data_IF_773349595955
#
_entry.id   IF_773349595955
#
_cell.length_a   1.000
_cell.length_b   1.000
_cell.length_c   1.000
_cell.angle_alpha   90.00
_cell.angle_beta   90.00
_cell.angle_gamma   90.00
#
_symmetry.space_group_name_H-M   'P 1'
#
loop_
_entity.id
_entity.type
_entity.pdbx_description
1 polymer ?
#
# COMPACT_ATOMS: atom_id res chain seq x y z
N UNK A 1 1.42 0.53 -14.23
CA UNK A 1 0.55 0.31 -12.77
C UNK A 1 2.39 -0.05 -11.96
N UNK A 2 2.83 -0.85 -12.69
CA UNK A 2 4.53 -1.32 -11.98
C UNK A 2 5.35 -0.54 -11.04
N UNK A 3 5.41 0.87 -11.55
CA UNK A 3 6.30 1.58 -11.80
C UNK A 3 5.94 2.14 -10.65
N UNK A 4 4.88 2.69 -10.21
CA UNK A 4 4.51 3.34 -9.17
C UNK A 4 4.70 2.85 -7.95
N UNK A 5 3.95 1.49 -7.89
CA UNK A 5 4.14 0.27 -6.82
C UNK A 5 5.68 -0.12 -6.18
N UNK A 6 6.33 -0.08 -7.61
CA UNK A 6 7.90 0.37 -7.34
C UNK A 6 8.88 1.27 -5.97
N UNK A 7 7.87 2.50 -6.60
CA UNK A 7 8.38 3.79 -5.48
C UNK A 7 7.64 3.66 -4.41
N UNK A 8 6.83 3.01 -4.49
CA UNK A 8 6.31 1.90 -2.76
C UNK A 8 7.16 1.84 -2.08
N UNK A 9 7.31 2.13 -0.32
CA UNK A 9 7.96 1.00 0.18
C UNK A 9 7.80 -0.03 0.50
N UNK A 10 8.35 -1.25 0.53
CA UNK A 10 7.95 -2.73 0.61
C UNK A 10 6.86 -3.01 1.61
N UNK A 11 6.76 -2.19 2.61
CA UNK A 11 6.33 -2.08 4.08
C UNK A 11 4.62 -1.81 3.44
N UNK A 12 4.58 -0.75 2.95
CA UNK A 12 3.32 -0.39 2.38
C UNK A 12 2.71 -1.04 1.25
N UNK A 13 3.44 -1.44 0.41
CA UNK A 13 3.07 -2.61 -0.34
C UNK A 13 2.13 -3.82 0.16
N UNK A 14 3.13 -4.62 1.05
CA UNK A 14 2.77 -5.37 1.66
C UNK A 14 1.56 -5.19 2.37
N UNK A 15 1.44 -4.28 3.37
CA UNK A 15 -0.13 -4.05 3.76
C UNK A 15 -0.71 -4.15 3.09
N UNK A 16 -0.71 -3.20 1.87
CA UNK A 16 -2.04 -3.00 0.91
C UNK A 16 -2.51 -4.31 0.18
N UNK A 17 -1.51 -5.67 0.22
CA UNK A 17 -1.82 -6.83 -0.10
C UNK A 17 -2.15 -7.65 0.73
N UNK A 18 -2.06 -7.74 2.10
CA UNK A 18 -2.89 -8.36 3.21
C UNK A 18 -3.96 -7.84 3.59
N UNK A 19 -4.53 -6.40 3.31
CA UNK A 19 -5.23 -6.28 3.71
C UNK A 19 -6.45 -6.19 1.97
N UNK A 20 -6.52 -6.19 0.94
CA UNK A 20 -6.79 -6.02 -0.29
C UNK A 20 -7.24 -7.82 -0.61
N UNK A 21 -6.15 -8.04 -0.88
CA UNK A 21 -6.17 -9.83 -1.38
C UNK A 21 -6.44 -10.80 -0.09
N UNK A 22 -5.69 -10.49 0.80
CA UNK A 22 -5.53 -11.85 2.35
C UNK A 22 -7.04 -11.29 3.46
N UNK A 23 -7.59 -10.32 2.91
CA UNK A 23 -8.71 -9.48 3.64
C UNK A 23 -8.37 -9.34 4.95
N UNK A 24 -7.35 -9.18 5.84
CA UNK A 24 -6.39 -8.96 6.96
C UNK A 24 -7.02 -7.86 8.02
N UNK A 25 -7.26 -7.59 9.15
CA UNK A 25 -7.75 -6.54 9.64
C UNK A 25 -6.33 -5.64 10.17
N UNK A 26 -6.47 -4.70 10.28
CA UNK A 26 -5.31 -3.69 10.72
C UNK A 26 -4.23 -4.47 12.02
N UNK A 27 -4.94 -4.85 12.83
CA UNK A 27 -4.28 -5.98 13.98
C UNK A 27 -3.43 -6.75 13.12
N UNK A 28 -3.99 -7.65 12.64
CA UNK A 28 -3.08 -8.78 11.92
C UNK A 28 -2.29 -8.19 10.97
N UNK A 29 -1.95 -7.46 10.19
CA UNK A 29 -1.23 -6.33 9.47
C UNK A 29 -0.41 -6.29 9.98
N UNK A 30 -0.53 -5.35 10.95
CA UNK A 30 0.43 -4.91 11.65
C UNK A 30 1.46 -5.55 12.86
N UNK A 31 0.75 -7.16 13.14
CA UNK A 31 1.09 -8.43 14.04
C UNK A 31 2.21 -8.93 12.99
N UNK A 32 2.04 -9.42 11.19
CA UNK A 32 2.78 -9.54 10.34
C UNK A 32 3.88 -8.67 10.13
N UNK A 33 3.23 -7.51 10.09
CA UNK A 33 4.85 -6.86 9.50
C UNK A 33 5.83 -5.61 10.58
N UNK A 34 5.55 -6.03 11.76
CA UNK A 34 6.12 -6.03 13.08
C UNK A 34 6.01 -4.09 13.03
N UNK A 35 5.10 -3.33 13.04
CA UNK A 35 4.40 -2.04 13.29
C UNK A 35 3.18 -1.87 14.15
N UNK A 36 2.80 -0.78 14.30
CA UNK A 36 1.44 -0.33 15.01
C UNK A 36 0.54 -0.28 13.63
N UNK A 37 -0.74 -0.73 15.13
CA UNK A 37 -1.94 -0.45 13.64
C UNK A 37 -2.19 0.68 13.36
N UNK A 38 -1.63 1.48 14.07
CA UNK A 38 -1.92 3.60 13.51
C UNK A 38 -0.97 3.52 12.37
N UNK A 39 0.26 2.70 12.26
CA UNK A 39 1.22 2.89 11.12
C UNK A 39 0.73 1.77 9.83
N UNK A 40 -0.11 0.97 10.19
CA UNK A 40 -0.93 0.14 8.76
C UNK A 40 -1.75 0.62 8.31
N UNK A 41 -2.74 1.86 8.64
CA UNK A 41 -3.42 2.76 8.43
C UNK A 41 -3.01 3.90 7.42
N UNK A 42 -1.97 4.61 8.48
CA UNK A 42 -0.82 5.32 7.43
C UNK A 42 0.00 4.87 5.97
N UNK A 43 0.05 3.60 6.51
CA UNK A 43 0.37 2.90 4.79
C UNK A 43 -0.32 2.60 4.21
N UNK A 44 -1.78 2.10 4.19
CA UNK A 44 -3.11 1.72 3.66
C UNK A 44 -3.13 3.27 2.83
N UNK A 45 -3.44 4.58 3.83
CA UNK A 45 -3.72 5.63 3.24
C UNK A 45 -2.58 6.62 2.39
N UNK A 46 -1.56 6.27 2.49
CA UNK A 46 -0.42 6.29 1.92
C UNK A 46 -0.21 5.44 0.12
N UNK A 47 -0.64 4.34 0.06
CA UNK A 47 -0.60 3.21 -0.89
C UNK A 47 -1.97 3.63 -1.79
N UNK A 48 -2.69 3.81 -1.17
CA UNK A 48 -4.14 4.46 -2.21
C UNK A 48 -4.22 5.67 -2.63
N UNK A 49 -3.22 6.45 -1.93
CA UNK A 49 -3.16 7.81 -2.28
C UNK A 49 -2.08 7.79 -3.46
N UNK A 50 -1.03 6.99 -3.50
CA UNK A 50 -0.35 6.75 -4.67
C UNK A 50 -0.88 5.64 -5.55
N UNK A 51 -1.61 5.11 -5.62
CA UNK A 51 -2.45 4.20 -6.52
C UNK A 51 -3.59 5.16 -7.58
N UNK A 52 -3.57 6.16 -6.71
CA UNK A 52 -5.37 7.26 -7.05
C UNK A 52 -3.91 8.27 -8.08
N UNK A 53 -2.67 8.60 -7.26
CA UNK A 53 -2.32 9.72 -8.37
C UNK A 53 -1.14 9.10 -9.34
N UNK A 54 -0.90 7.32 -9.26
CA UNK A 54 -0.83 6.94 -10.59
C UNK A 54 -1.84 6.67 -11.61
N UNK A 55 -3.15 6.81 -11.07
CA UNK A 55 -3.95 6.20 -12.28
C UNK A 55 -4.84 7.79 -12.41
N UNK A 56 -4.22 8.83 -12.06
CA UNK A 56 -4.85 10.27 -12.69
C UNK A 56 -3.48 10.68 -13.07
N UNK A 57 -2.62 10.31 -13.24
CA UNK A 57 -1.57 10.36 -14.00
C UNK A 57 -2.07 9.61 -15.62
N UNK A 58 -2.15 9.92 -16.68
CA UNK A 58 -2.09 9.32 -17.80
C UNK A 58 -0.56 8.34 -17.96
N UNK A 59 -0.93 7.19 -18.13
CA UNK A 59 -0.30 5.82 -18.45
C UNK A 59 0.37 6.43 -20.06
N UNK A 60 1.56 7.43 -20.20
CA UNK A 60 1.97 7.45 -21.03
C UNK A 60 3.42 7.74 -20.92
N UNK A 61 4.55 6.82 -21.24
CA UNK A 61 5.62 6.62 -20.54
C UNK A 61 6.17 6.53 -22.29
N UNK A 62 7.33 7.50 -22.56
CA UNK A 62 8.00 7.39 -24.08
C UNK A 62 8.99 6.32 -23.60
#
# INVERSE_FOLDING_TARGET
LDAALAELPANVRRALLLARVDGLSHARIAAELGVSESMVAKYLARGLKHCRAAMDQPQGAP
#
